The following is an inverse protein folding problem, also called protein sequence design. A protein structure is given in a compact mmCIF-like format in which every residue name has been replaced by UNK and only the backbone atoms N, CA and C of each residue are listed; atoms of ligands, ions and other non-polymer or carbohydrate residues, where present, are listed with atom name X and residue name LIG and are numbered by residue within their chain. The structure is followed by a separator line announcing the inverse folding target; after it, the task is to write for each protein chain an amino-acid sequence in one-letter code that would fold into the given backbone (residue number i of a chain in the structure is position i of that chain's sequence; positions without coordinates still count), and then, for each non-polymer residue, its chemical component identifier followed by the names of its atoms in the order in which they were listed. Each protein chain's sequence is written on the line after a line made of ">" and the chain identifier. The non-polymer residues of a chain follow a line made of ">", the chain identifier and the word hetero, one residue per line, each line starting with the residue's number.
data_IF_659969365035
#
_entry.id   IF_659969365035
#
_cell.length_a   1.000
_cell.length_b   1.000
_cell.length_c   1.000
_cell.angle_alpha   90.00
_cell.angle_beta   90.00
_cell.angle_gamma   90.00
#
_symmetry.space_group_name_H-M   'P 1'
#
loop_
_entity.id
_entity.type
_entity.pdbx_description
1 polymer ?
#
# COMPACT_ATOMS: atom_id res chain seq x y z
N UNK A 1 8.38 16.77 -106.08
CA UNK A 1 7.88 15.77 -104.57
C UNK A 1 8.77 15.72 -103.58
N UNK A 2 8.89 16.49 -102.94
CA UNK A 2 9.60 16.51 -101.78
C UNK A 2 9.42 15.37 -100.63
N UNK A 3 9.97 14.30 -100.09
CA UNK A 3 9.75 13.45 -98.93
C UNK A 3 10.79 13.78 -98.16
N UNK A 4 9.87 14.24 -96.92
CA UNK A 4 10.87 14.63 -95.87
C UNK A 4 10.81 12.99 -94.83
N UNK A 5 12.28 12.87 -94.91
CA UNK A 5 12.23 11.64 -94.14
C UNK A 5 13.05 12.42 -92.48
N UNK A 6 12.12 12.02 -91.55
CA UNK A 6 11.73 12.47 -90.05
C UNK A 6 12.97 11.20 -89.63
N UNK A 7 13.63 11.99 -89.04
CA UNK A 7 14.15 11.06 -87.68
C UNK A 7 13.37 10.35 -86.56
N UNK A 8 14.00 9.53 -86.46
CA UNK A 8 12.89 8.78 -85.20
C UNK A 8 13.86 9.50 -83.92
N UNK A 9 12.43 9.65 -83.16
CA UNK A 9 12.46 10.13 -81.84
C UNK A 9 13.22 9.36 -80.85
N UNK A 10 14.23 9.41 -80.06
CA UNK A 10 14.53 8.66 -78.90
C UNK A 10 13.89 8.38 -77.74
N UNK A 11 13.57 7.14 -77.29
CA UNK A 11 12.81 6.81 -76.44
C UNK A 11 13.59 7.50 -75.21
N UNK A 12 12.78 7.83 -73.86
CA UNK A 12 13.32 8.45 -72.52
C UNK A 12 13.68 7.04 -71.87
N UNK A 13 15.14 7.09 -71.75
CA UNK A 13 15.62 5.90 -70.59
C UNK A 13 14.88 6.22 -69.32
N UNK A 14 14.27 4.92 -68.81
CA UNK A 14 13.23 5.19 -67.57
C UNK A 14 14.35 5.29 -66.34
N UNK A 15 14.39 6.59 -65.60
CA UNK A 15 14.43 6.34 -63.94
C UNK A 15 15.09 5.78 -63.13
N UNK A 16 17.09 5.19 -63.68
CA UNK A 16 18.30 5.13 -62.73
C UNK A 16 18.46 5.98 -62.09
N UNK A 17 18.31 7.26 -61.78
CA UNK A 17 18.29 8.45 -61.03
C UNK A 17 17.13 8.38 -60.11
N UNK A 18 16.06 7.50 -60.00
CA UNK A 18 15.33 7.80 -59.09
C UNK A 18 15.41 6.66 -58.10
N UNK A 19 16.11 5.04 -58.22
CA UNK A 19 16.31 4.27 -57.68
C UNK A 19 17.56 4.76 -56.71
N UNK A 20 18.47 5.59 -57.52
CA UNK A 20 19.65 5.43 -56.81
C UNK A 20 19.08 6.67 -55.45
N UNK A 21 18.35 7.61 -56.03
CA UNK A 21 17.62 8.39 -54.90
C UNK A 21 17.41 8.21 -53.92
N UNK A 22 16.58 6.82 -54.09
CA UNK A 22 15.90 6.21 -52.99
C UNK A 22 16.73 5.46 -51.99
N UNK A 23 17.56 5.19 -53.22
CA UNK A 23 18.50 3.67 -51.95
C UNK A 23 19.02 4.43 -50.85
N UNK A 24 20.08 6.05 -51.34
CA UNK A 24 20.54 6.72 -50.82
C UNK A 24 19.56 7.36 -49.68
N UNK A 25 18.61 7.74 -49.77
CA UNK A 25 17.38 8.11 -49.10
C UNK A 25 16.99 6.95 -47.80
N UNK A 26 17.16 5.51 -47.84
CA UNK A 26 16.69 4.67 -47.51
C UNK A 26 18.51 4.53 -46.61
N UNK A 27 19.54 4.69 -46.91
CA UNK A 27 20.59 4.46 -46.49
C UNK A 27 21.07 5.23 -45.53
N UNK A 28 20.74 6.41 -46.09
CA UNK A 28 20.55 7.62 -44.45
C UNK A 28 19.98 7.75 -43.53
N UNK A 29 18.70 6.85 -43.95
CA UNK A 29 17.22 6.87 -42.72
C UNK A 29 18.12 5.64 -41.91
N UNK A 30 18.55 4.54 -42.79
CA UNK A 30 19.24 3.62 -41.66
C UNK A 30 20.27 4.09 -40.91
N UNK A 31 21.58 4.79 -41.37
CA UNK A 31 22.38 4.97 -40.51
C UNK A 31 21.85 6.20 -39.71
N UNK A 32 21.10 7.08 -39.69
CA UNK A 32 19.90 7.93 -39.00
C UNK A 32 20.03 6.92 -37.60
N UNK A 33 19.02 6.37 -37.89
CA UNK A 33 18.28 5.12 -37.33
C UNK A 33 19.13 4.53 -36.02
N UNK A 34 20.97 4.12 -36.70
CA UNK A 34 21.82 3.18 -36.38
C UNK A 34 22.36 4.34 -34.50
N UNK A 35 22.52 6.01 -35.41
CA UNK A 35 23.05 6.68 -34.70
C UNK A 35 22.23 7.00 -33.74
N UNK A 36 20.87 7.17 -33.92
CA UNK A 36 19.59 7.67 -32.58
C UNK A 36 19.56 6.07 -31.91
N UNK A 37 19.92 4.93 -32.26
CA UNK A 37 19.83 4.03 -31.34
C UNK A 37 20.92 3.97 -30.49
N UNK A 38 22.25 4.54 -31.62
CA UNK A 38 23.79 4.71 -30.89
C UNK A 38 23.66 5.45 -29.38
N UNK A 39 22.94 6.87 -29.59
CA UNK A 39 22.72 7.75 -29.17
C UNK A 39 22.08 7.56 -27.91
N UNK A 40 20.87 7.00 -27.92
CA UNK A 40 20.07 6.49 -26.79
C UNK A 40 20.43 5.32 -26.14
N UNK A 41 21.21 4.41 -26.87
CA UNK A 41 21.88 3.08 -25.84
C UNK A 41 23.09 4.28 -25.20
N UNK A 42 24.00 4.76 -25.19
CA UNK A 42 24.56 5.63 -24.68
C UNK A 42 24.47 6.59 -23.54
N UNK A 43 22.79 7.19 -23.73
CA UNK A 43 22.35 7.68 -23.17
C UNK A 43 21.49 7.21 -22.04
N UNK A 44 20.73 6.01 -22.39
CA UNK A 44 20.30 5.08 -21.52
C UNK A 44 21.63 4.29 -20.36
N UNK A 45 22.30 4.16 -21.62
CA UNK A 45 23.91 3.58 -19.95
C UNK A 45 23.92 4.67 -19.16
N UNK A 46 23.99 6.06 -19.27
CA UNK A 46 24.09 7.70 -18.54
C UNK A 46 23.24 7.15 -17.20
N UNK A 47 22.07 7.09 -17.89
CA UNK A 47 20.49 7.25 -16.96
C UNK A 47 20.74 5.89 -15.91
N UNK A 48 21.30 4.74 -16.26
CA UNK A 48 20.84 3.71 -15.79
C UNK A 48 21.86 3.67 -14.49
N UNK A 49 23.50 4.46 -14.65
CA UNK A 49 24.19 4.42 -13.63
C UNK A 49 23.77 5.94 -12.80
N UNK A 50 23.01 6.74 -12.96
CA UNK A 50 22.92 8.23 -12.51
C UNK A 50 21.13 7.27 -11.34
N UNK A 51 20.22 6.10 -12.21
CA UNK A 51 19.35 5.67 -11.54
C UNK A 51 19.96 4.42 -10.29
N UNK A 52 21.05 3.66 -10.56
CA UNK A 52 21.82 2.98 -9.74
C UNK A 52 22.31 3.56 -8.62
N UNK A 53 22.91 5.12 -8.90
CA UNK A 53 23.70 6.33 -7.14
C UNK A 53 22.65 6.43 -6.84
N UNK A 54 21.45 6.97 -7.47
CA UNK A 54 20.27 7.59 -6.85
C UNK A 54 19.43 6.48 -5.89
N UNK A 55 19.70 5.81 -6.89
CA UNK A 55 18.88 4.67 -5.09
C UNK A 55 19.93 4.10 -4.06
N UNK A 56 20.96 4.12 -4.51
CA UNK A 56 22.19 3.86 -3.17
C UNK A 56 22.14 5.35 -2.53
N UNK A 57 21.73 6.51 -2.91
CA UNK A 57 21.42 7.05 -1.96
C UNK A 57 20.69 7.11 -1.39
N UNK A 58 19.20 6.79 -1.78
CA UNK A 58 17.88 6.78 -1.31
C UNK A 58 18.32 5.68 -0.16
N UNK A 59 19.12 4.45 -0.26
CA UNK A 59 19.15 3.46 0.91
C UNK A 59 19.95 4.17 1.98
N UNK A 60 20.90 5.04 1.52
CA UNK A 60 22.45 5.64 2.48
C UNK A 60 21.09 6.33 3.73
N UNK A 61 20.46 6.83 2.83
CA UNK A 61 19.51 7.92 3.89
C UNK A 61 18.56 7.21 4.29
N UNK A 62 17.38 6.05 3.95
CA UNK A 62 16.63 5.41 4.41
C UNK A 62 17.30 4.78 6.08
N UNK A 63 18.61 4.29 5.74
CA UNK A 63 19.64 3.63 6.85
C UNK A 63 19.77 5.28 8.05
N UNK A 64 20.08 5.75 7.76
CA UNK A 64 20.21 7.04 8.24
C UNK A 64 18.86 7.96 9.54
N UNK A 65 17.49 7.28 8.69
CA UNK A 65 16.23 7.27 9.89
C UNK A 65 16.29 7.10 10.61
N UNK A 66 16.95 5.81 11.00
CA UNK A 66 16.89 5.32 12.61
C UNK A 66 17.29 6.43 13.74
N UNK A 67 18.22 7.23 12.69
CA UNK A 67 19.01 8.47 14.15
C UNK A 67 18.67 9.64 14.18
N UNK A 68 18.34 9.94 12.14
CA UNK A 68 17.71 11.31 11.92
C UNK A 68 16.36 10.84 10.90
N UNK A 69 15.11 10.87 11.14
CA UNK A 69 14.92 10.76 9.93
C UNK A 69 14.07 11.96 9.78
N UNK A 70 14.03 13.41 9.95
CA UNK A 70 13.84 14.51 10.02
C UNK A 70 14.45 14.89 8.65
N UNK A 71 15.61 14.68 8.36
CA UNK A 71 16.21 15.28 7.80
C UNK A 71 16.71 14.31 6.63
N UNK A 72 16.67 12.73 6.87
CA UNK A 72 16.99 11.80 6.44
C UNK A 72 15.81 11.49 5.16
N UNK A 73 14.81 11.48 5.59
CA UNK A 73 13.21 11.06 4.68
C UNK A 73 13.35 11.78 3.84
N UNK A 74 13.22 13.20 3.55
CA UNK A 74 13.01 14.17 2.70
C UNK A 74 14.82 14.11 1.42
N UNK A 75 15.27 13.71 1.88
CA UNK A 75 16.56 13.10 0.87
C UNK A 75 16.22 11.76 0.53
N UNK A 76 15.93 10.99 1.33
CA UNK A 76 15.60 9.88 0.91
C UNK A 76 14.46 10.02 -0.33
N UNK A 77 13.66 10.79 -0.23
CA UNK A 77 12.49 10.93 -0.84
C UNK A 77 13.07 11.61 -2.36
N UNK A 78 14.12 12.81 -2.01
CA UNK A 78 13.94 13.50 -3.18
C UNK A 78 15.43 12.49 -4.22
N UNK A 79 16.01 11.43 -3.75
CA UNK A 79 16.61 10.75 -4.44
C UNK A 79 16.27 9.89 -5.32
N UNK A 80 15.09 8.63 -4.34
CA UNK A 80 13.79 8.03 -5.44
C UNK A 80 13.32 9.13 -6.43
N UNK A 81 12.89 10.01 -6.34
CA UNK A 81 12.64 11.11 -7.23
C UNK A 81 13.34 11.58 -8.59
N UNK A 82 14.49 11.63 -8.38
CA UNK A 82 16.01 11.57 -9.31
C UNK A 82 16.16 10.25 -9.75
N UNK A 83 16.00 9.21 -9.25
CA UNK A 83 16.05 7.80 -9.67
C UNK A 83 15.25 7.63 -10.90
N UNK A 84 13.66 7.67 -10.46
CA UNK A 84 12.54 7.72 -11.03
C UNK A 84 12.41 8.45 -12.44
N UNK A 85 13.38 9.65 -12.40
CA UNK A 85 12.94 11.15 -13.01
C UNK A 85 14.49 10.60 -14.39
N UNK A 86 15.47 9.90 -13.69
CA UNK A 86 16.65 9.31 -14.61
C UNK A 86 16.46 8.85 -15.58
N UNK A 87 15.37 7.31 -15.27
CA UNK A 87 14.44 6.36 -16.06
C UNK A 87 13.70 7.40 -17.19
N UNK A 88 12.83 7.91 -16.37
CA UNK A 88 11.03 8.12 -17.23
C UNK A 88 11.47 8.47 -18.75
N UNK A 89 12.20 9.13 -19.28
CA UNK A 89 12.59 9.68 -20.66
C UNK A 89 12.60 8.30 -21.46
N UNK A 90 13.15 6.96 -21.24
CA UNK A 90 13.34 6.11 -22.09
C UNK A 90 12.16 4.80 -21.92
N UNK A 91 11.11 5.26 -20.90
CA UNK A 91 10.12 4.43 -21.10
C UNK A 91 9.28 4.25 -22.05
N UNK A 92 9.15 5.07 -23.05
CA UNK A 92 8.55 4.98 -24.66
C UNK A 92 8.95 3.85 -25.00
N UNK A 93 10.27 4.19 -25.28
CA UNK A 93 11.45 3.46 -25.93
C UNK A 93 11.27 1.99 -25.61
N UNK A 94 11.48 1.94 -24.24
CA UNK A 94 11.31 0.45 -23.70
C UNK A 94 9.76 -0.18 -24.11
N UNK A 95 8.65 0.22 -23.66
CA UNK A 95 7.56 -0.16 -24.10
C UNK A 95 7.37 -0.30 -25.59
N UNK A 96 8.06 0.08 -26.42
CA UNK A 96 8.26 0.03 -27.93
C UNK A 96 8.87 -0.87 -28.59
N UNK A 97 10.02 -1.01 -27.17
CA UNK A 97 10.54 -2.42 -28.06
C UNK A 97 9.79 -3.55 -27.68
N UNK A 98 9.18 -3.48 -26.57
CA UNK A 98 8.75 -4.92 -25.46
C UNK A 98 7.67 -5.26 -26.58
N UNK A 99 6.77 -4.64 -27.24
CA UNK A 99 5.23 -4.56 -27.67
C UNK A 99 5.83 -5.03 -29.58
N UNK A 100 6.81 -4.64 -30.00
CA UNK A 100 7.24 -4.81 -31.30
C UNK A 100 8.29 -6.05 -31.44
N UNK A 101 9.19 -5.90 -30.23
CA UNK A 101 10.00 -7.70 -30.38
C UNK A 101 9.43 -8.11 -29.26
N UNK A 102 8.45 -8.44 -28.82
CA UNK A 102 7.70 -9.35 -28.38
C UNK A 102 8.43 -10.93 -28.06
N UNK A 103 8.55 -11.29 -29.30
CA UNK A 103 9.37 -12.71 -29.82
C UNK A 103 10.74 -12.92 -29.17
N UNK A 104 11.76 -11.25 -29.02
CA UNK A 104 12.60 -11.84 -28.26
C UNK A 104 12.41 -11.98 -26.52
N UNK A 105 12.85 -13.20 -26.32
CA UNK A 105 12.92 -12.96 -24.50
C UNK A 105 13.45 -12.12 -23.91
N UNK A 106 14.39 -11.12 -24.52
CA UNK A 106 15.21 -10.16 -24.09
C UNK A 106 14.59 -8.90 -23.77
N UNK A 107 13.34 -8.65 -24.96
CA UNK A 107 12.54 -7.82 -24.91
C UNK A 107 11.62 -7.25 -24.36
N UNK A 108 11.22 -8.65 -23.48
CA UNK A 108 9.90 -8.82 -22.72
C UNK A 108 10.84 -8.20 -21.32
N UNK A 109 11.90 -9.06 -20.87
CA UNK A 109 12.66 -8.84 -19.93
C UNK A 109 13.01 -7.48 -19.71
N UNK A 110 13.31 -6.67 -20.73
CA UNK A 110 13.33 -5.03 -20.27
C UNK A 110 11.97 -4.46 -20.61
N UNK A 111 10.83 -4.70 -20.84
CA UNK A 111 9.72 -4.18 -20.51
C UNK A 111 9.12 -4.47 -18.86
N UNK A 112 9.56 -5.61 -18.49
CA UNK A 112 9.57 -6.40 -17.36
C UNK A 112 10.39 -5.01 -16.39
N UNK A 113 11.59 -5.47 -16.73
CA UNK A 113 12.58 -4.32 -15.93
C UNK A 113 11.83 -2.93 -16.13
N UNK A 114 11.36 -2.31 -16.73
CA UNK A 114 11.05 -1.05 -16.58
C UNK A 114 9.76 -0.85 -15.85
N UNK A 115 9.03 -1.76 -15.64
CA UNK A 115 7.48 -1.19 -15.10
C UNK A 115 7.85 -1.86 -13.22
N UNK A 116 9.10 -2.89 -12.85
CA UNK A 116 9.66 -3.65 -12.08
C UNK A 116 10.08 -1.87 -11.83
N UNK A 117 10.98 -1.37 -11.85
CA UNK A 117 11.84 -0.01 -11.33
C UNK A 117 10.83 1.26 -11.13
N UNK A 118 9.59 1.15 -12.25
CA UNK A 118 8.71 2.64 -11.83
C UNK A 118 7.88 1.94 -11.51
N UNK A 119 7.16 0.63 -10.51
CA UNK A 119 6.41 0.46 -9.96
C UNK A 119 7.11 0.28 -8.16
N UNK A 120 8.67 -0.19 -8.49
CA UNK A 120 9.01 0.33 -6.93
C UNK A 120 9.51 1.09 -6.80
N UNK A 121 9.17 2.30 -7.09
CA UNK A 121 10.17 3.81 -6.85
C UNK A 121 8.97 4.33 -5.94
N UNK A 122 7.68 4.00 -6.88
CA UNK A 122 6.67 4.62 -6.73
C UNK A 122 5.64 4.09 -4.98
N UNK A 123 6.07 2.89 -5.03
CA UNK A 123 5.72 2.41 -3.87
C UNK A 123 6.87 2.76 -2.89
N UNK A 124 8.24 2.89 -2.98
CA UNK A 124 9.51 3.59 -1.89
C UNK A 124 8.56 5.17 -1.82
N UNK A 125 8.31 6.00 -2.93
CA UNK A 125 7.70 7.51 -2.84
C UNK A 125 6.66 7.80 -1.56
N UNK A 126 5.67 6.78 -2.40
CA UNK A 126 4.73 6.78 -1.34
C UNK A 126 4.74 6.31 0.44
N UNK A 127 5.45 5.57 0.28
CA UNK A 127 6.29 5.03 1.39
C UNK A 127 6.45 6.40 2.56
N UNK A 128 7.51 6.63 1.86
CA UNK A 128 8.38 8.02 2.36
C UNK A 128 6.94 9.34 2.58
N UNK A 129 6.41 9.47 1.94
CA UNK A 129 5.17 10.32 2.25
C UNK A 129 4.34 9.86 3.46
N UNK A 130 4.16 8.87 3.54
CA UNK A 130 3.26 8.27 4.16
C UNK A 130 4.33 8.37 6.20
N UNK A 131 5.23 7.81 6.03
CA UNK A 131 6.40 8.26 7.13
C UNK A 131 6.69 9.61 7.38
N UNK A 132 6.45 10.46 6.54
CA UNK A 132 6.54 12.21 6.61
C UNK A 132 5.45 12.32 7.24
N UNK A 133 4.56 12.01 6.75
CA UNK A 133 3.18 12.73 7.52
C UNK A 133 3.28 12.19 8.86
N UNK A 134 3.25 10.81 9.01
CA UNK A 134 3.25 10.38 10.57
C UNK A 134 3.99 10.85 11.45
N UNK A 135 5.10 10.97 11.06
CA UNK A 135 6.69 11.32 11.79
C UNK A 135 5.83 12.86 12.36
N UNK A 136 5.39 13.74 11.87
CA UNK A 136 5.27 15.00 11.58
C UNK A 136 4.26 16.00 12.58
N UNK A 137 3.10 14.39 12.54
CA UNK A 137 2.20 14.16 13.47
C UNK A 137 2.51 13.61 15.17
N UNK A 138 3.28 12.62 15.34
CA UNK A 138 3.89 12.38 16.20
C UNK A 138 4.98 13.05 17.11
N UNK A 139 5.23 14.40 16.52
CA UNK A 139 6.76 15.03 16.92
C UNK A 139 5.72 15.94 18.00
N UNK A 140 4.95 16.14 18.11
CA UNK A 140 3.76 17.09 18.69
C UNK A 140 3.41 15.71 20.59
N UNK A 141 3.94 14.32 20.08
CA UNK A 141 3.57 13.43 21.22
C UNK A 141 1.98 13.15 21.64
N UNK A 142 1.12 13.77 20.77
CA UNK A 142 -0.49 13.66 21.01
C UNK A 142 -0.90 12.91 19.93
N UNK A 143 -1.41 11.70 20.31
CA UNK A 143 -2.31 10.65 20.02
C UNK A 143 -3.54 11.75 18.97
N UNK A 144 -3.90 12.64 19.62
CA UNK A 144 -5.05 13.13 18.55
C UNK A 144 -4.19 13.93 17.39
N UNK A 145 -3.24 14.69 17.26
CA UNK A 145 -2.58 14.82 15.94
C UNK A 145 -2.29 13.58 15.01
N UNK A 146 -1.82 12.30 15.25
CA UNK A 146 -1.42 11.24 15.05
C UNK A 146 -2.62 10.93 13.94
N UNK A 147 -4.02 10.71 15.07
CA UNK A 147 -5.59 10.49 14.23
C UNK A 147 -6.22 11.39 13.61
N UNK A 148 -5.80 12.80 13.63
CA UNK A 148 -5.74 13.97 12.43
C UNK A 148 -5.42 13.90 11.20
N UNK A 149 -4.00 13.21 11.32
CA UNK A 149 -3.11 12.83 10.72
C UNK A 149 -3.53 11.69 9.68
N UNK A 150 -4.10 10.83 10.25
CA UNK A 150 -4.44 9.25 9.54
C UNK A 150 -5.03 9.20 8.67
N UNK A 151 -6.45 10.50 8.10
CA UNK A 151 -7.15 10.16 6.99
C UNK A 151 -5.99 10.07 5.71
N UNK A 152 -5.46 11.30 5.84
CA UNK A 152 -4.00 11.75 4.87
C UNK A 152 -2.94 10.32 4.81
N UNK A 153 -2.71 10.10 6.07
CA UNK A 153 -1.72 8.66 5.64
C UNK A 153 -2.58 7.86 5.02
N UNK A 154 -3.52 7.04 5.26
CA UNK A 154 -4.39 5.91 4.30
C UNK A 154 -4.17 6.06 3.05
N UNK A 155 -4.29 7.03 2.41
CA UNK A 155 -4.27 6.67 0.83
C UNK A 155 -2.41 6.52 0.24
N UNK A 156 -1.91 7.07 0.83
CA UNK A 156 -0.29 6.78 0.87
C UNK A 156 0.02 5.56 1.27
N UNK A 157 -0.25 5.24 2.36
CA UNK A 157 -0.23 3.81 2.89
C UNK A 157 -1.09 2.62 1.35
N UNK A 158 -1.96 2.72 1.22
CA UNK A 158 -2.65 1.72 0.33
C UNK A 158 -1.68 2.04 -1.30
N UNK A 159 -1.68 3.34 -1.63
CA UNK A 159 -0.84 3.28 -2.85
C UNK A 159 0.12 2.67 -3.10
N UNK A 160 0.92 3.08 -1.16
CA UNK A 160 2.29 2.13 -1.39
C UNK A 160 2.52 0.89 -1.39
N UNK A 161 1.15 -0.02 -0.88
CA UNK A 161 1.10 -1.61 -1.42
C UNK A 161 0.50 -1.84 -2.74
N UNK A 162 -0.01 -1.18 -3.26
CA UNK A 162 -0.84 -1.32 -4.37
C UNK A 162 0.61 -1.40 -5.55
N UNK A 163 1.09 -0.45 -5.39
CA UNK A 163 2.53 -0.57 -6.22
C UNK A 163 3.95 -1.11 -5.80
N UNK A 164 3.83 -1.82 -4.62
CA UNK A 164 4.32 -2.86 -4.19
C UNK A 164 4.04 -4.03 -4.57
N UNK A 165 2.75 -4.71 -4.61
CA UNK A 165 2.19 -6.16 -5.32
C UNK A 165 2.44 -5.90 -6.38
N UNK A 166 2.28 -4.73 -7.40
CA UNK A 166 2.73 -4.90 -8.81
C UNK A 166 3.94 -4.81 -9.10
N UNK A 167 4.83 -4.24 -8.73
CA UNK A 167 6.34 -4.24 -8.53
C UNK A 167 6.64 -5.89 -8.31
N UNK A 168 5.99 -6.54 -7.47
CA UNK A 168 6.60 -7.80 -6.82
C UNK A 168 6.10 -8.69 -7.71
N UNK A 169 4.84 -8.68 -8.31
CA UNK A 169 4.23 -9.53 -9.44
C UNK A 169 5.56 -9.17 -10.60
N UNK A 170 5.72 -8.40 -10.84
CA UNK A 170 6.75 -8.34 -11.62
C UNK A 170 8.18 -8.73 -11.71
N UNK A 171 8.63 -8.86 -10.30
CA UNK A 171 10.37 -9.64 -9.53
C UNK A 171 10.00 -10.56 -9.87
N UNK A 172 8.65 -11.34 -9.73
CA UNK A 172 8.73 -12.84 -9.73
C UNK A 172 9.14 -13.22 -10.92
N UNK A 173 8.58 -12.24 -11.93
CA UNK A 173 8.93 -13.01 -13.38
C UNK A 173 10.00 -12.10 -14.21
N UNK A 174 11.01 -11.78 -13.51
CA UNK A 174 11.93 -11.04 -14.14
C UNK A 174 13.04 -12.11 -14.37
N UNK A 175 13.88 -12.31 -14.92
CA UNK A 175 15.07 -13.30 -15.63
C UNK A 175 16.15 -11.89 -16.15
N UNK A 176 17.22 -11.81 -14.75
CA UNK A 176 17.95 -11.15 -15.42
C UNK A 176 19.21 -11.91 -16.58
N UNK A 177 19.04 -12.92 -16.27
CA UNK A 177 20.09 -13.20 -17.97
C UNK A 177 19.92 -13.09 -19.42
N UNK A 178 18.08 -12.70 -19.14
CA UNK A 178 17.65 -12.14 -20.35
C UNK A 178 17.76 -10.56 -20.89
N UNK A 179 18.28 -9.94 -19.83
CA UNK A 179 18.51 -8.39 -20.08
C UNK A 179 20.34 -8.45 -20.48
N UNK A 180 20.38 -7.32 -21.16
CA UNK A 180 21.63 -7.01 -21.95
C UNK A 180 22.89 -7.05 -20.33
N UNK A 181 23.50 -7.45 -20.61
CA UNK A 181 24.86 -8.04 -19.66
C UNK A 181 25.08 -6.72 -18.55
N UNK A 182 25.40 -5.74 -19.44
CA UNK A 182 25.63 -4.11 -18.06
C UNK A 182 24.38 -3.82 -17.57
N UNK A 183 23.06 -3.96 -18.06
CA UNK A 183 21.70 -3.67 -17.20
C UNK A 183 21.52 -4.89 -16.35
N UNK A 184 21.70 -6.12 -16.54
CA UNK A 184 21.98 -6.94 -15.60
C UNK A 184 22.68 -6.57 -14.50
N UNK A 185 24.00 -6.30 -14.49
CA UNK A 185 24.86 -5.90 -13.45
C UNK A 185 24.91 -4.80 -12.87
N UNK A 186 23.96 -4.00 -13.21
CA UNK A 186 23.42 -2.66 -12.55
C UNK A 186 22.31 -2.65 -12.67
N UNK A 187 21.64 -3.51 -12.25
CA UNK A 187 20.34 -3.98 -11.54
C UNK A 187 20.50 -4.92 -10.40
N UNK A 188 21.46 -5.97 -10.32
CA UNK A 188 21.56 -7.12 -9.10
C UNK A 188 21.72 -6.26 -7.88
N UNK A 189 22.38 -5.46 -7.77
CA UNK A 189 22.36 -5.01 -6.07
C UNK A 189 20.97 -4.32 -5.65
N UNK A 190 20.19 -3.68 -6.56
CA UNK A 190 18.74 -3.06 -6.38
C UNK A 190 17.85 -3.88 -6.14
N UNK A 191 18.22 -5.17 -6.97
CA UNK A 191 16.88 -6.21 -7.03
C UNK A 191 17.00 -6.93 -5.86
N UNK A 192 18.51 -7.22 -4.85
CA UNK A 192 19.09 -7.76 -4.13
C UNK A 192 18.36 -7.44 -2.92
N UNK A 193 18.54 -5.78 -2.77
CA UNK A 193 17.78 -5.06 -1.78
C UNK A 193 16.03 -5.27 -1.91
N UNK A 194 15.66 -5.20 -3.07
CA UNK A 194 14.13 -5.34 -3.06
C UNK A 194 13.50 -6.53 -2.28
N UNK A 195 14.32 -7.72 -2.63
CA UNK A 195 13.71 -9.24 -2.20
C UNK A 195 13.99 -8.97 -0.93
N UNK A 196 15.00 -8.15 -0.26
CA UNK A 196 14.73 -7.89 1.67
C UNK A 196 13.87 -7.05 2.09
N UNK A 197 13.43 -5.99 1.10
CA UNK A 197 12.46 -5.38 1.73
C UNK A 197 11.07 -5.90 1.41
N UNK A 198 11.13 -6.81 0.26
CA UNK A 198 9.76 -7.60 -0.21
C UNK A 198 9.29 -8.67 0.78
N UNK A 199 10.45 -8.85 1.77
CA UNK A 199 9.87 -9.96 2.85
C UNK A 199 8.90 -9.43 4.28
N UNK A 200 9.27 -8.35 4.24
CA UNK A 200 8.32 -7.43 5.51
C UNK A 200 7.56 -6.27 5.39
N UNK A 201 7.13 -5.90 3.89
CA UNK A 201 6.23 -5.48 3.25
C UNK A 201 4.82 -5.75 3.54
N UNK A 202 4.58 -6.76 3.19
CA UNK A 202 3.24 -7.04 3.24
C UNK A 202 2.46 -7.11 4.08
N UNK A 203 2.96 -7.91 5.41
CA UNK A 203 2.64 -7.76 6.84
C UNK A 203 2.35 -6.06 7.15
N UNK A 204 3.46 -5.40 7.19
CA UNK A 204 3.73 -3.73 7.57
C UNK A 204 2.95 -3.27 6.90
N UNK A 205 2.68 -2.54 5.73
CA UNK A 205 1.78 -1.54 4.97
C UNK A 205 0.67 -2.12 4.69
N UNK A 206 -0.12 -3.46 4.80
CA UNK A 206 -1.35 -3.46 5.24
C UNK A 206 -2.04 -3.73 6.49
N UNK A 207 -1.03 -3.65 7.52
CA UNK A 207 -1.38 -3.62 8.56
C UNK A 207 -1.68 -1.79 9.14
N UNK A 208 -0.73 -1.32 8.24
CA UNK A 208 -0.67 0.01 9.04
C UNK A 208 -2.13 0.75 8.07
N UNK A 209 -1.98 0.19 6.93
CA UNK A 209 -2.94 0.93 6.10
C UNK A 209 -4.53 0.70 6.72
N UNK A 210 -4.42 -0.70 7.52
CA UNK A 210 -5.95 -1.01 8.00
C UNK A 210 -5.75 -0.16 9.47
N UNK A 211 -4.77 0.05 10.06
CA UNK A 211 -4.41 0.93 11.49
C UNK A 211 -5.30 2.17 11.03
N UNK A 212 -4.48 3.20 9.95
CA UNK A 212 -4.79 4.32 9.24
C UNK A 212 -6.30 4.46 8.90
N UNK A 213 -6.92 3.06 8.61
CA UNK A 213 -8.18 3.09 8.14
C UNK A 213 -9.50 3.14 9.53
N UNK A 214 -9.39 2.59 10.18
CA UNK A 214 -9.96 2.13 11.22
C UNK A 214 -9.46 3.02 12.88
N UNK A 215 -8.70 3.23 13.24
CA UNK A 215 -8.52 3.77 14.41
C UNK A 215 -8.73 4.91 14.89
N UNK A 216 -9.27 5.80 13.53
CA UNK A 216 -9.53 7.16 14.03
C UNK A 216 -11.40 6.70 14.18
N UNK A 217 -12.25 5.94 13.18
CA UNK A 217 -13.29 5.79 13.80
C UNK A 217 -13.08 5.31 15.73
N UNK A 218 -12.31 4.22 15.48
CA UNK A 218 -12.57 3.62 16.65
C UNK A 218 -12.44 4.04 17.86
N UNK A 219 -11.10 5.56 17.90
CA UNK A 219 -10.58 6.15 18.87
C UNK A 219 -11.76 8.08 18.60
N UNK A 220 -12.73 7.63 18.20
CA UNK A 220 -13.63 8.59 18.21
C UNK A 220 -13.98 9.68 17.33
N UNK A 221 -13.19 9.45 15.89
CA UNK A 221 -12.71 10.61 15.30
C UNK A 221 -13.63 9.68 14.00
N UNK A 222 -14.07 11.12 13.34
CA UNK A 222 -14.26 12.68 13.99
C UNK A 222 -16.12 12.85 14.77
N UNK A 223 -16.59 11.75 15.04
CA UNK A 223 -17.48 11.38 15.72
C UNK A 223 -17.13 10.69 16.93
N UNK A 224 -17.69 11.15 18.37
CA UNK A 224 -17.32 10.09 19.48
C UNK A 224 -18.11 8.64 19.51
N UNK A 225 -16.69 7.55 19.91
CA UNK A 225 -16.96 6.47 19.91
C UNK A 225 -17.52 5.96 21.79
N UNK A 226 -18.77 5.62 21.49
CA UNK A 226 -19.35 5.06 23.33
C UNK A 226 -18.88 4.01 23.37
N UNK A 227 -17.98 2.88 23.99
CA UNK A 227 -17.87 1.19 23.99
C UNK A 227 -18.57 0.89 25.46
N UNK A 228 -19.56 -0.30 25.51
CA UNK A 228 -19.54 -1.01 26.38
C UNK A 228 -18.75 -1.55 27.35
N UNK A 229 -18.71 -1.71 28.21
CA UNK A 229 -17.55 -2.28 28.96
C UNK A 229 -18.29 -3.48 30.15
N UNK A 230 -17.87 -4.73 29.67
CA UNK A 230 -18.19 -5.90 30.44
C UNK A 230 -16.67 -6.28 31.50
N UNK A 231 -17.07 -6.51 32.40
CA UNK A 231 -15.91 -7.12 33.41
C UNK A 231 -16.95 -8.20 33.99
N UNK A 232 -15.37 -9.12 33.73
CA UNK A 232 -15.98 -10.84 34.23
C UNK A 232 -15.01 -10.89 35.20
N UNK A 233 -15.46 -12.16 35.96
CA UNK A 233 -14.47 -12.70 36.74
C UNK A 233 -14.49 -14.05 36.63
N UNK A 234 -12.88 -14.66 36.61
CA UNK A 234 -12.75 -16.13 36.13
C UNK A 234 -12.91 -16.91 37.36
N UNK A 235 -13.49 -16.70 38.36
CA UNK A 235 -13.90 -17.28 39.67
C UNK A 235 -14.95 -18.16 39.28
N UNK A 236 -15.43 -17.74 38.76
CA UNK A 236 -17.19 -18.43 38.13
C UNK A 236 -16.94 -18.41 36.58
N UNK A 237 -16.40 -19.39 35.88
CA UNK A 237 -16.51 -19.69 34.82
C UNK A 237 -17.81 -19.76 33.92
N UNK A 238 -17.73 -18.83 32.54
CA UNK A 238 -18.66 -19.02 32.19
C UNK A 238 -18.39 -18.99 30.54
N UNK A 239 -18.92 -19.00 29.51
CA UNK A 239 -18.82 -19.31 28.05
C UNK A 239 -18.06 -17.72 27.45
N UNK A 240 -18.19 -16.75 28.43
CA UNK A 240 -17.38 -15.45 27.80
C UNK A 240 -16.27 -14.97 28.63
N UNK A 241 -15.67 -16.41 29.91
CA UNK A 241 -14.64 -16.12 30.30
C UNK A 241 -14.66 -15.87 31.72
N UNK A 242 -16.33 -15.61 31.92
CA UNK A 242 -16.82 -15.10 33.57
C UNK A 242 -17.91 -14.90 34.00
N UNK A 243 -18.01 -14.76 35.27
CA UNK A 243 -19.32 -14.20 35.37
C UNK A 243 -19.36 -12.53 35.62
N UNK A 244 -20.16 -11.76 35.01
CA UNK A 244 -20.13 -10.74 35.16
C UNK A 244 -20.42 -9.80 36.60
N UNK A 245 -19.25 -9.06 36.67
CA UNK A 245 -19.35 -8.52 37.62
C UNK A 245 -19.53 -6.97 37.69
N UNK A 246 -19.20 -6.43 36.46
CA UNK A 246 -19.39 -5.27 36.58
C UNK A 246 -19.95 -4.51 35.10
N UNK A 247 -20.53 -3.49 34.79
CA UNK A 247 -20.89 -3.05 33.79
C UNK A 247 -20.51 -1.64 33.48
N UNK A 248 -20.17 -1.25 32.15
CA UNK A 248 -20.15 0.34 32.18
C UNK A 248 -20.06 0.50 30.29
N UNK A 249 -19.94 2.20 30.33
CA UNK A 249 -19.88 2.87 29.73
C UNK A 249 -18.49 3.81 29.36
N UNK A 250 -17.68 3.56 28.08
CA UNK A 250 -16.67 4.23 28.00
C UNK A 250 -16.43 5.20 26.54
N UNK A 251 -16.27 6.29 26.83
CA UNK A 251 -16.55 7.26 25.55
C UNK A 251 -14.90 8.34 25.36
N UNK A 252 -14.84 7.92 24.06
CA UNK A 252 -13.55 8.40 23.32
C UNK A 252 -13.64 9.51 22.48
N UNK A 253 -13.00 10.72 22.22
CA UNK A 253 -13.30 11.72 21.52
C UNK A 253 -12.09 12.54 21.09
N UNK A 254 -11.85 12.27 19.84
CA UNK A 254 -10.54 12.18 18.87
C UNK A 254 -9.70 11.34 20.09
N UNK A 255 -9.67 10.41 20.14
CA UNK A 255 -8.38 9.69 21.00
C UNK A 255 -8.20 9.97 22.32
N UNK A 256 -9.17 10.88 23.81
CA UNK A 256 -9.07 11.07 24.43
C UNK A 256 -10.14 10.18 25.35
N UNK A 257 -10.14 9.69 26.17
CA UNK A 257 -10.94 9.44 27.60
C UNK A 257 -11.77 10.37 27.86
N UNK A 258 -13.14 10.70 27.30
CA UNK A 258 -13.80 12.01 27.70
C UNK A 258 -14.93 11.44 28.84
N UNK A 259 -15.34 9.70 28.89
CA UNK A 259 -16.15 9.21 30.26
C UNK A 259 -15.39 8.21 30.34
N UNK A 260 -15.92 7.56 31.73
CA UNK A 260 -15.87 6.62 31.62
C UNK A 260 -16.79 6.38 33.60
N UNK A 261 -17.93 5.33 32.94
CA UNK A 261 -19.14 4.84 33.73
C UNK A 261 -18.58 3.66 33.99
N UNK A 262 -18.29 2.97 34.87
CA UNK A 262 -18.56 1.48 35.60
C UNK A 262 -19.59 1.54 36.88
N UNK A 263 -20.08 0.46 36.87
CA UNK A 263 -21.08 0.01 38.20
C UNK A 263 -20.69 -1.12 38.40
N UNK A 264 -20.95 -1.90 39.27
CA UNK A 264 -21.37 -3.29 40.07
C UNK A 264 -22.75 -3.58 39.38
N UNK A 265 -22.10 -5.04 38.96
CA UNK A 265 -23.81 -4.88 38.27
C UNK A 265 -24.84 -5.59 39.16
N UNK A 266 -24.58 -5.62 40.53
CA UNK A 266 -26.11 -5.67 40.90
C UNK A 266 -26.65 -4.51 41.34
N UNK A 267 -25.92 -3.16 42.05
CA UNK A 267 -25.99 -1.87 41.79
C UNK A 267 -26.49 -1.10 40.42
N UNK A 268 -26.48 -2.31 39.23
CA UNK A 268 -27.52 -1.30 38.34
C UNK A 268 -28.55 -1.87 37.89
N UNK A 269 -28.55 -3.71 38.64
CA UNK A 269 -30.04 -4.50 38.36
C UNK A 269 -30.72 -3.58 39.49
N UNK A 270 -30.28 -3.50 40.57
CA UNK A 270 -31.33 -2.90 41.56
C UNK A 270 -31.11 -1.75 42.06
N UNK A 271 -30.30 -0.65 42.49
CA UNK A 271 -29.45 0.33 43.10
C UNK A 271 -28.87 0.44 43.81
N UNK A 272 -28.77 1.48 44.26
CA UNK A 272 -27.08 1.72 45.08
C UNK A 272 -27.78 1.39 46.60
N UNK A 273 -29.12 1.03 46.47
CA UNK A 273 -30.09 0.74 47.89
C UNK A 273 -30.38 -0.63 47.81
N UNK A 274 -29.86 -2.07 47.68
CA UNK A 274 -30.98 -2.89 47.55
C UNK A 274 -32.02 -3.50 48.50
N UNK A 275 -32.99 -2.87 48.15
CA UNK A 275 -33.90 -3.46 49.14
C UNK A 275 -35.39 -4.18 48.46
N UNK A 276 -35.54 -5.39 48.87
CA UNK A 276 -37.32 -6.23 48.70
C UNK A 276 -38.23 -5.21 48.16
N UNK A 277 -38.52 -3.93 48.21
CA UNK A 277 -39.16 -2.85 47.99
C UNK A 277 -38.65 -1.73 47.08
N UNK A 278 -37.70 -2.20 46.45
CA UNK A 278 -36.83 -0.95 45.62
C UNK A 278 -37.02 -1.42 44.17
N UNK A 279 -37.32 -3.09 44.03
CA UNK A 279 -37.56 -3.67 42.90
C UNK A 279 -36.32 -4.11 41.67
N UNK A 280 -36.50 -4.32 40.37
CA UNK A 280 -35.63 -4.68 39.45
C UNK A 280 -35.52 -2.94 38.87
N UNK A 281 -34.62 -2.20 38.70
CA UNK A 281 -34.28 -1.24 37.72
C UNK A 281 -35.15 -1.24 36.41
N UNK A 282 -35.55 -2.55 35.71
CA UNK A 282 -35.47 -2.64 34.54
C UNK A 282 -36.74 -3.64 34.64
N UNK A 283 -36.99 -3.78 33.31
CA UNK A 283 -38.40 -4.07 32.69
C UNK A 283 -38.24 -5.72 32.69
N UNK A 284 -39.32 -6.64 33.31
CA UNK A 284 -39.32 -7.95 33.78
C UNK A 284 -38.95 -9.12 32.93
N UNK A 285 -37.55 -9.32 32.63
CA UNK A 285 -37.62 -10.50 31.58
C UNK A 285 -38.15 -11.87 31.85
N UNK A 286 -38.33 -12.50 31.85
CA UNK A 286 -38.85 -13.54 31.90
C UNK A 286 -37.21 -15.04 31.73
N UNK A 287 -36.64 -15.67 32.41
CA UNK A 287 -35.52 -16.05 32.22
C UNK A 287 -35.41 -17.63 31.22
N UNK A 288 -34.29 -18.05 30.91
CA UNK A 288 -34.49 -19.36 30.08
C UNK A 288 -34.84 -20.23 30.82
N UNK A 289 -35.64 -21.33 30.40
CA UNK A 289 -36.48 -22.51 30.91
C UNK A 289 -35.67 -22.80 31.88
N UNK A 290 -34.31 -23.37 32.01
CA UNK A 290 -33.43 -24.18 33.00
C UNK A 290 -32.86 -23.11 33.51
N UNK A 291 -32.66 -22.09 33.88
CA UNK A 291 -32.48 -21.24 34.51
C UNK A 291 -33.47 -20.87 35.42
N UNK A 292 -34.80 -20.53 34.98
CA UNK A 292 -35.95 -20.55 35.75
C UNK A 292 -36.81 -21.59 36.49
N UNK A 293 -36.22 -23.05 36.36
CA UNK A 293 -36.51 -24.43 36.97
C UNK A 293 -35.86 -24.56 38.11
N UNK A 294 -34.35 -24.49 37.56
CA UNK A 294 -33.30 -25.17 38.51
C UNK A 294 -32.33 -24.04 39.40
N UNK A 295 -32.49 -22.66 39.03
CA UNK A 295 -31.88 -22.11 39.53
C UNK A 295 -32.83 -20.91 40.63
N UNK A 296 -34.37 -21.12 40.34
CA UNK A 296 -35.29 -20.44 40.80
C UNK A 296 -35.30 -18.75 40.62
N UNK A 297 -34.60 -18.60 39.55
CA UNK A 297 -34.47 -17.08 38.94
C UNK A 297 -35.80 -16.73 38.60
N UNK A 298 -36.34 -16.14 38.88
CA UNK A 298 -38.38 -15.02 38.50
C UNK A 298 -38.17 -14.37 37.54
N UNK A 299 -36.85 -13.58 37.55
CA UNK A 299 -36.47 -12.20 36.62
C UNK A 299 -35.34 -12.83 35.87
N UNK A 300 -34.93 -12.23 34.70
CA UNK A 300 -33.85 -12.40 34.40
C UNK A 300 -33.09 -10.99 34.11
N UNK A 301 -31.76 -10.96 34.88
CA UNK A 301 -30.79 -9.67 35.22
C UNK A 301 -29.23 -10.19 34.00
N UNK A 302 -28.91 -8.81 33.89
CA UNK A 302 -27.34 -8.66 33.54
C UNK A 302 -26.70 -9.78 33.64
N UNK A 303 -26.35 -10.03 35.04
CA UNK A 303 -24.94 -10.78 35.70
C UNK A 303 -25.23 -12.20 34.99
N UNK A 304 -26.69 -12.83 34.66
CA UNK A 304 -27.11 -14.11 34.04
C UNK A 304 -27.31 -13.99 32.85
N UNK A 305 -26.55 -12.80 31.90
CA UNK A 305 -27.09 -12.73 30.84
C UNK A 305 -25.81 -13.72 29.87
N UNK A 306 -24.97 -13.87 30.57
CA UNK A 306 -24.24 -14.79 29.98
C UNK A 306 -23.92 -16.44 30.15
N UNK A 307 -25.07 -16.94 30.24
CA UNK A 307 -25.63 -18.31 31.09
C UNK A 307 -25.75 -20.11 30.17
N UNK A 308 -25.32 -19.54 28.78
CA UNK A 308 -25.24 -20.08 27.59
C UNK A 308 -23.83 -20.60 27.54
N UNK A 309 -23.70 -21.92 27.43
CA UNK A 309 -22.18 -23.03 27.09
C UNK A 309 -21.49 -22.82 25.89
N UNK A 310 -22.05 -21.81 25.50
CA UNK A 310 -21.30 -21.49 23.55
C UNK A 310 -21.07 -19.96 23.88
N UNK A 311 -20.29 -19.14 23.32
CA UNK A 311 -19.92 -18.20 23.10
C UNK A 311 -20.67 -17.55 22.33
N UNK A 312 -21.24 -17.86 21.03
CA UNK A 312 -21.96 -16.68 20.26
C UNK A 312 -23.15 -16.90 20.56
N UNK A 313 -24.13 -17.80 21.41
CA UNK A 313 -25.16 -17.57 22.50
C UNK A 313 -25.43 -16.89 22.95
N UNK A 314 -24.02 -16.43 23.90
CA UNK A 314 -24.12 -15.67 24.88
C UNK A 314 -24.14 -14.06 24.56
N UNK A 315 -23.05 -13.87 23.46
CA UNK A 315 -23.12 -12.60 23.16
C UNK A 315 -23.63 -12.19 22.21
N UNK A 316 -25.13 -12.35 21.67
CA UNK A 316 -26.48 -12.23 21.42
C UNK A 316 -27.35 -11.44 22.54
N UNK A 317 -26.88 -11.85 23.65
CA UNK A 317 -27.48 -11.96 24.88
C UNK A 317 -27.29 -10.53 26.03
N UNK A 318 -25.77 -10.32 26.15
CA UNK A 318 -25.37 -9.48 27.00
C UNK A 318 -24.81 -8.13 26.18
#
# INVERSE_FOLDING_TARGET
>A
MTQNYAYPKSQPTPAAGRRHKILIALGAAMLLAILCAGFAYLSLKNSMTTFATELELTTYYLDQAGSDPRTALPQAQAHLQNARASLQPYRFMANLIAAQAAWLPGSRQLGSWWTFTNEATLAGEEAIIAANLAMRATEQGQLPTLLAAMPQLEPHLAAAHDHFLQAQAVRSELDTRWLPARLASQAEPALIQWDRIAALWPQTFEQAALLARTLPTTLGSPRPATYLLVIQSSDNLRATGGFLTSVGTLRLEDGRLTALDVRDVVESEFGAEWSPEAGFLSERVVPPDPVRRYLGLGHWVMRDGNWWADFPATAQQV
#
